data_IF_705906924240
#
_entry.id   IF_705906924240
#
_cell.length_a   1.000
_cell.length_b   1.000
_cell.length_c   1.000
_cell.angle_alpha   90.00
_cell.angle_beta   90.00
_cell.angle_gamma   90.00
#
_symmetry.space_group_name_H-M   'P 1'
#
loop_
_entity.id
_entity.type
_entity.pdbx_description
1 polymer ?
#
# COMPACT_ATOMS: atom_id res chain seq x y z
N UNK A 1 -34.62 5.58 24.62
CA UNK A 1 -35.53 5.60 23.19
C UNK A 1 -34.62 5.24 22.27
N UNK A 2 -33.75 5.28 22.45
CA UNK A 2 -32.37 5.25 21.45
C UNK A 2 -33.36 3.59 20.12
N UNK A 3 -33.80 4.89 19.27
CA UNK A 3 -33.94 4.10 17.80
C UNK A 3 -32.60 3.83 17.29
N UNK A 4 -32.26 2.68 17.13
CA UNK A 4 -31.24 2.43 16.22
C UNK A 4 -32.02 2.25 15.32
N UNK A 5 -31.77 3.19 14.38
CA UNK A 5 -32.78 2.73 12.73
C UNK A 5 -31.40 1.49 12.23
N UNK A 6 -31.92 0.41 12.35
CA UNK A 6 -31.25 -0.55 11.57
C UNK A 6 -31.32 -0.56 10.29
N UNK A 7 -29.90 -0.34 9.88
CA UNK A 7 -29.66 -0.53 8.54
C UNK A 7 -30.55 -1.43 7.19
N UNK A 8 -30.99 -1.59 6.56
CA UNK A 8 -31.84 -2.22 5.96
C UNK A 8 -30.69 -3.29 6.07
N UNK A 9 -30.79 -4.67 6.27
CA UNK A 9 -29.80 -5.56 6.43
C UNK A 9 -29.53 -6.19 4.66
N UNK A 10 -30.02 -6.07 3.82
CA UNK A 10 -30.08 -6.81 2.47
C UNK A 10 -30.31 -5.79 1.18
N UNK A 11 -29.58 -5.24 1.57
CA UNK A 11 -28.58 -4.16 -0.01
C UNK A 11 -27.59 -4.15 0.05
N UNK A 12 -26.39 -4.98 0.36
CA UNK A 12 -25.27 -4.79 -0.62
C UNK A 12 -24.23 -3.82 0.30
N UNK A 13 -23.69 -4.46 1.61
CA UNK A 13 -22.88 -4.04 2.42
C UNK A 13 -21.66 -5.38 1.24
N UNK A 14 -21.04 -4.85 0.19
CA UNK A 14 -20.05 -5.31 -0.55
C UNK A 14 -18.60 -4.97 0.67
N UNK A 15 -18.16 -6.18 0.81
CA UNK A 15 -16.60 -6.03 1.54
C UNK A 15 -15.98 -5.07 0.98
N UNK A 16 -15.60 -3.68 1.78
CA UNK A 16 -14.71 -2.87 1.52
C UNK A 16 -15.22 -2.12 0.81
N UNK A 17 -16.60 -1.27 1.19
CA UNK A 17 -17.30 0.02 0.96
C UNK A 17 -17.89 0.50 2.17
N UNK A 18 -18.37 1.42 1.71
CA UNK A 18 -19.00 2.85 2.93
C UNK A 18 -20.25 2.88 2.71
N UNK A 19 -20.73 3.46 3.11
CA UNK A 19 -22.49 4.31 2.81
C UNK A 19 -22.77 5.25 3.86
N UNK A 20 -23.11 6.06 3.61
CA UNK A 20 -23.67 8.19 4.02
C UNK A 20 -25.10 7.80 3.85
N UNK A 21 -25.54 8.53 4.53
CA UNK A 21 -26.84 9.24 4.79
C UNK A 21 -27.18 9.80 3.42
N UNK A 22 -27.97 9.67 2.62
CA UNK A 22 -28.34 10.68 1.32
C UNK A 22 -28.98 12.09 1.99
N UNK A 23 -29.51 12.34 3.26
CA UNK A 23 -30.11 13.01 3.78
C UNK A 23 -31.51 13.35 3.75
N UNK A 24 -32.23 14.11 4.51
CA UNK A 24 -33.40 14.64 4.19
C UNK A 24 -34.27 14.91 2.98
N UNK A 25 -33.47 15.34 2.13
CA UNK A 25 -33.97 15.74 0.73
C UNK A 25 -33.68 14.61 -0.53
N UNK A 26 -32.98 13.77 0.05
CA UNK A 26 -32.78 12.82 -1.26
C UNK A 26 -33.26 11.11 -1.07
N UNK A 27 -33.68 11.37 0.37
CA UNK A 27 -34.01 9.59 0.23
C UNK A 27 -33.36 8.58 -0.38
N UNK A 28 -32.21 8.50 0.58
CA UNK A 28 -31.44 6.90 0.22
C UNK A 28 -30.14 6.78 0.64
N UNK A 29 -29.27 6.29 0.15
CA UNK A 29 -28.25 5.85 0.74
C UNK A 29 -26.90 6.09 -0.08
N UNK A 30 -25.81 7.08 -0.32
CA UNK A 30 -24.75 7.00 -1.15
C UNK A 30 -23.51 5.75 -0.75
N UNK A 31 -22.94 4.94 -1.12
CA UNK A 31 -21.59 4.63 -0.92
C UNK A 31 -20.79 4.60 -2.05
N UNK A 32 -19.53 4.49 -1.42
CA UNK A 32 -18.76 4.62 -1.97
C UNK A 32 -17.42 3.29 -2.04
N UNK A 33 -16.33 3.16 -2.51
CA UNK A 33 -15.10 2.30 -1.81
C UNK A 33 -14.38 2.77 -1.01
N UNK A 34 -13.68 1.88 0.02
CA UNK A 34 -13.19 2.15 0.63
C UNK A 34 -11.34 2.43 0.16
N UNK A 35 -10.39 3.25 0.20
CA UNK A 35 -9.33 3.95 0.00
C UNK A 35 -8.64 2.58 -0.39
N UNK A 36 -7.83 2.57 -1.95
CA UNK A 36 -7.31 1.16 -1.94
C UNK A 36 -8.48 0.10 -2.85
N UNK A 37 -9.61 0.47 -2.70
CA UNK A 37 -10.43 -0.20 -3.35
C UNK A 37 -11.05 0.22 -5.00
N UNK A 38 -11.59 -0.32 -5.66
CA UNK A 38 -11.93 0.34 -6.60
C UNK A 38 -13.28 -0.63 -7.36
N UNK A 39 -14.55 0.27 -8.29
CA UNK A 39 -15.24 -0.57 -8.41
C UNK A 39 -16.44 -0.06 -8.50
N UNK A 40 -17.74 -0.64 -8.47
CA UNK A 40 -19.68 -0.30 -8.16
C UNK A 40 -19.67 -0.78 -6.88
N UNK A 41 -19.95 -0.05 -5.73
CA UNK A 41 -20.28 -0.76 -4.72
C UNK A 41 -21.94 -1.61 -4.77
N UNK A 42 -22.63 -0.72 -5.37
CA UNK A 42 -23.93 -1.69 -5.61
C UNK A 42 -23.77 -2.55 -6.44
N UNK A 43 -23.03 -2.89 -7.09
CA UNK A 43 -22.71 -4.02 -8.25
C UNK A 43 -21.66 -5.56 -7.27
N UNK A 44 -22.21 -6.95 -8.39
CA UNK A 44 -21.41 -7.69 -7.93
C UNK A 44 -20.26 -7.53 -9.19
N UNK A 45 -19.05 -7.93 -8.85
CA UNK A 45 -18.04 -8.26 -7.44
C UNK A 45 -17.94 -6.89 -6.45
N UNK A 46 -18.61 -5.48 -6.83
CA UNK A 46 -18.20 -4.51 -6.55
C UNK A 46 -17.38 -3.72 -6.31
N UNK A 47 -16.76 -3.60 -5.13
CA UNK A 47 -15.63 -2.87 -4.57
C UNK A 47 -14.69 -4.04 -4.76
N UNK A 48 -13.39 -3.86 -5.53
CA UNK A 48 -12.58 -5.10 -5.69
C UNK A 48 -11.56 -3.88 -5.38
N UNK A 49 -9.91 -5.46 -4.98
CA UNK A 49 -8.59 -4.48 -4.27
C UNK A 49 -8.25 -3.81 -6.14
N UNK A 50 -7.32 -2.58 -5.63
CA UNK A 50 -6.70 -1.68 -6.35
C UNK A 50 -5.13 -2.52 -6.90
N UNK A 51 -5.09 -3.45 -7.09
CA UNK A 51 -3.73 -3.59 -8.00
C UNK A 51 -2.78 -2.96 -8.29
N UNK A 52 -2.36 -2.20 -7.25
CA UNK A 52 -1.26 -0.50 -8.10
C UNK A 52 0.34 -1.10 -8.51
N UNK A 53 0.55 -2.28 -7.99
CA UNK A 53 1.68 -3.32 -8.74
C UNK A 53 1.25 -3.65 -10.09
N UNK A 54 -0.05 -3.67 -10.60
CA UNK A 54 -0.37 -3.73 -11.92
C UNK A 54 -0.21 -2.91 -12.67
N UNK A 55 0.08 -1.39 -12.71
CA UNK A 55 0.46 -0.24 -13.02
C UNK A 55 1.46 0.58 -12.51
N UNK A 56 2.77 0.87 -13.37
CA UNK A 56 3.86 1.58 -12.58
C UNK A 56 3.22 3.15 -11.81
N UNK A 57 2.25 3.62 -12.82
CA UNK A 57 1.95 4.68 -12.81
C UNK A 57 1.10 5.21 -10.80
N UNK A 58 0.85 3.87 -10.98
CA UNK A 58 -0.14 3.91 -9.25
C UNK A 58 0.62 3.72 -8.46
N UNK A 59 1.84 3.45 -8.15
CA UNK A 59 2.57 2.93 -7.02
C UNK A 59 3.98 3.97 -6.93
N UNK A 60 4.11 3.73 -5.68
CA UNK A 60 5.55 4.69 -5.56
C UNK A 60 7.00 3.83 -5.15
N UNK A 61 6.85 2.48 -5.72
CA UNK A 61 8.26 1.75 -5.54
C UNK A 61 8.98 1.78 -6.32
N UNK A 62 10.25 1.71 -5.64
CA UNK A 62 11.30 2.26 -6.88
C UNK A 62 12.03 0.86 -7.68
N UNK A 63 11.58 -0.55 -7.00
CA UNK A 63 12.46 -1.39 -7.57
C UNK A 63 11.05 -2.66 -7.91
N UNK A 64 11.13 -3.39 -6.48
CA UNK A 64 9.85 -4.26 -6.27
C UNK A 64 8.75 -3.70 -5.15
N UNK A 65 7.24 -3.77 -6.16
CA UNK A 65 6.07 -3.85 -5.41
C UNK A 65 5.25 -5.15 -5.18
N UNK A 66 4.77 -4.92 -3.99
CA UNK A 66 3.76 -6.24 -3.49
C UNK A 66 2.68 -5.75 -3.09
N UNK A 67 1.74 -5.91 -4.07
CA UNK A 67 -0.05 -5.96 -4.39
C UNK A 67 -0.37 -6.33 -2.46
N UNK A 68 -1.01 -5.86 -1.80
CA UNK A 68 -1.95 -6.11 -0.90
C UNK A 68 -2.84 -5.66 -0.74
N UNK A 69 -4.32 -6.52 -0.12
CA UNK A 69 -5.66 -6.18 -0.26
C UNK A 69 -5.72 -4.81 0.60
N UNK A 70 -6.08 -3.61 0.12
CA UNK A 70 -6.40 -1.85 0.23
C UNK A 70 -5.39 -1.45 0.23
N UNK A 71 -4.14 -1.62 -0.18
CA UNK A 71 -2.68 -1.00 -0.03
C UNK A 71 -1.54 -2.21 -0.92
N UNK A 72 -0.39 -1.28 -1.53
CA UNK A 72 0.69 -2.18 -2.00
C UNK A 72 2.03 -1.84 -0.85
N UNK A 73 2.77 -2.82 -0.78
CA UNK A 73 4.26 -2.62 0.27
C UNK A 73 5.65 -2.23 -0.92
N UNK A 74 6.11 -1.61 -0.77
CA UNK A 74 7.69 -1.64 -2.11
C UNK A 74 8.65 -2.32 -0.70
N UNK A 75 9.73 -3.04 -1.52
CA UNK A 75 10.31 -3.16 -1.14
C UNK A 75 11.86 -3.70 -1.80
N UNK A 76 13.19 -3.54 -0.92
CA UNK A 76 14.43 -3.14 -1.85
C UNK A 76 15.22 -4.85 -2.09
N UNK A 77 15.96 -4.85 -3.19
CA UNK A 77 16.03 -5.98 -3.41
C UNK A 77 17.30 -6.26 -2.59
N UNK A 78 17.86 -7.19 -2.48
CA UNK A 78 18.56 -8.55 -1.58
C UNK A 78 20.43 -7.26 -1.85
N UNK A 79 21.03 -6.94 -0.74
CA UNK A 79 21.92 -6.20 -0.38
C UNK A 79 21.66 -4.52 -0.74
N UNK A 80 19.76 -3.92 -0.35
CA UNK A 80 19.81 -2.87 -0.19
C UNK A 80 18.87 -2.90 1.37
N UNK A 81 19.08 -1.55 1.59
CA UNK A 81 17.68 -1.21 2.54
C UNK A 81 17.23 -0.02 2.69
N UNK A 82 16.35 -0.04 3.21
CA UNK A 82 15.11 0.87 3.05
C UNK A 82 13.64 0.76 2.98
N UNK A 83 12.76 1.65 2.78
CA UNK A 83 11.15 1.70 2.45
C UNK A 83 10.91 1.39 0.82
N UNK A 84 11.79 1.24 0.09
CA UNK A 84 11.66 0.65 -1.31
C UNK A 84 10.86 2.03 -1.90
N UNK A 85 10.53 3.22 -1.50
CA UNK A 85 9.26 4.04 -1.69
C UNK A 85 10.00 5.66 -2.68
N UNK A 86 9.61 5.98 -3.96
CA UNK A 86 10.58 6.91 -4.83
C UNK A 86 10.63 8.10 -3.87
N UNK A 87 9.16 8.37 -2.99
CA UNK A 87 9.41 9.53 -2.17
C UNK A 87 9.62 9.11 -0.38
N UNK A 88 10.27 8.36 -0.07
CA UNK A 88 10.94 8.03 0.85
C UNK A 88 12.28 7.66 1.13
N UNK A 89 12.83 7.23 1.55
CA UNK A 89 14.49 6.84 2.02
C UNK A 89 14.74 5.74 0.80
N UNK A 90 13.86 5.43 0.17
CA UNK A 90 14.15 4.22 -1.34
C UNK A 90 14.92 3.38 -1.15
N UNK A 91 15.66 2.85 -2.07
CA UNK A 91 17.00 1.46 -1.38
C UNK A 91 18.21 2.08 -1.31
N UNK A 92 18.52 2.26 -0.79
CA UNK A 92 20.31 2.55 -0.26
C UNK A 92 21.22 1.22 -0.09
N UNK A 93 22.01 0.82 -0.63
CA UNK A 93 22.94 -0.12 -0.85
C UNK A 93 23.26 -0.43 0.67
N UNK A 94 23.17 -1.92 1.26
CA UNK A 94 23.71 -1.60 2.49
C UNK A 94 24.88 -1.81 2.44
N UNK A 95 25.74 -0.95 3.24
CA UNK A 95 27.22 -0.76 3.50
C UNK A 95 27.14 -1.82 4.03
N UNK A 96 28.26 -2.54 3.24
CA UNK A 96 28.87 -3.94 3.58
C UNK A 96 29.88 -3.16 4.77
N UNK A 97 29.51 -3.68 5.79
CA UNK A 97 29.80 -3.68 6.87
C UNK A 97 31.91 -4.03 6.89
N UNK A 98 32.41 -2.86 6.34
CA UNK A 98 33.94 -2.77 6.93
C UNK A 98 33.60 -1.83 8.09
N UNK A 99 33.81 -2.66 9.64
CA UNK A 99 33.95 -2.14 10.96
C UNK A 99 35.05 -0.96 10.80
N UNK A 100 34.67 0.04 11.36
CA UNK A 100 35.93 1.04 11.32
C UNK A 100 37.15 0.58 12.32
N UNK A 101 37.64 -0.41 11.92
CA UNK A 101 38.81 -1.01 12.14
C UNK A 101 39.79 -1.09 11.37
N UNK A 102 39.88 0.43 10.79
CA UNK A 102 40.73 1.02 9.99
C UNK A 102 41.96 1.90 10.64
N UNK A 103 42.10 1.77 11.79
CA UNK A 103 43.16 2.75 12.46
C UNK A 103 44.65 2.71 12.98
N UNK A 104 44.75 1.57 12.97
CA UNK A 104 45.58 0.16 13.96
C UNK A 104 46.23 -0.77 12.72
N UNK A 105 47.43 -0.48 11.81
CA UNK A 105 48.11 -1.73 11.38
C UNK A 105 47.65 -1.55 9.67
N UNK A 106 48.03 -1.57 8.69
CA UNK A 106 47.98 -1.38 7.39
C UNK A 106 47.84 -2.36 6.54
N UNK A 107 47.60 -2.22 5.70
CA UNK A 107 47.02 -3.35 4.45
C UNK A 107 45.53 -3.64 4.67
N UNK A 108 44.68 -3.74 3.59
CA UNK A 108 44.31 -4.50 2.29
C UNK A 108 43.39 -3.76 1.67
N UNK A 109 43.36 -2.59 0.65
CA UNK A 109 42.91 -2.71 -0.40
C UNK A 109 42.36 -3.77 -1.17
N UNK A 110 41.60 -4.67 -0.55
CA UNK A 110 40.84 -5.96 -1.38
C UNK A 110 39.78 -5.32 -2.03
N UNK A 111 40.29 -4.54 -3.04
CA UNK A 111 38.96 -4.68 -4.47
C UNK A 111 38.10 -5.87 -4.42
N UNK A 112 36.77 -5.24 -4.33
CA UNK A 112 36.27 -6.50 -4.59
C UNK A 112 36.07 -6.39 -6.17
N UNK A 113 36.77 -7.52 -6.72
CA UNK A 113 36.59 -7.69 -7.98
C UNK A 113 35.23 -7.92 -8.57
N UNK A 114 34.70 -7.25 -9.67
CA UNK A 114 34.05 -7.61 -10.16
C UNK A 114 34.31 -8.86 -11.55
#
# INVERSE_FOLDING_TARGET
MHWMASLPTNLTKNAHSYCIDGGKSSGGYRCSCNQGYEGNPYLSPGCVDMDECADPDNNDCVKTCINIPGNYNCSCPRGYDGDGRKNGSGCVAKSSKFPLIKFILGMYKISCLK
#
